data_IF_622851848720
#
_entry.id   IF_622851848720
#
_cell.length_a   1.000
_cell.length_b   1.000
_cell.length_c   1.000
_cell.angle_alpha   90.00
_cell.angle_beta   90.00
_cell.angle_gamma   90.00
#
_symmetry.space_group_name_H-M   'P 1'
#
loop_
_entity.id
_entity.type
_entity.pdbx_description
1 polymer ?
#
# COMPACT_ATOMS: atom_id res chain seq x y z
N UNK A 1 4.36 -9.63 7.37
CA UNK A 1 4.27 -8.25 6.71
C UNK A 1 3.00 -8.41 6.03
N UNK A 2 2.56 -7.29 5.52
CA UNK A 2 1.39 -7.28 4.24
C UNK A 2 1.91 -6.07 3.27
N UNK A 3 1.43 -6.39 1.73
CA UNK A 3 1.63 -5.20 1.19
C UNK A 3 0.21 -4.31 1.16
N UNK A 4 0.20 -3.21 0.75
CA UNK A 4 -0.76 -1.64 0.86
C UNK A 4 -0.45 -1.24 -0.26
N UNK A 5 -2.00 -1.01 -1.00
CA UNK A 5 -1.64 -0.27 -2.31
C UNK A 5 -1.96 1.43 -1.36
N UNK A 6 -1.34 2.49 -1.54
CA UNK A 6 -1.33 3.92 -0.61
C UNK A 6 -1.62 4.93 -2.50
N UNK A 7 -2.59 6.12 -2.16
CA UNK A 7 -2.30 6.94 -2.32
C UNK A 7 -1.23 7.79 -2.65
N UNK A 8 -0.41 7.43 -4.16
CA UNK A 8 0.76 8.31 -4.56
C UNK A 8 1.07 9.57 -4.50
N UNK A 9 -0.83 11.03 -4.61
CA UNK A 9 -0.55 12.07 -3.76
C UNK A 9 -1.24 12.11 -2.54
N UNK A 10 -1.03 11.37 -1.86
CA UNK A 10 -1.17 11.40 -0.30
C UNK A 10 -2.65 12.42 -0.20
N UNK A 11 -3.35 12.01 -0.69
CA UNK A 11 -5.13 12.54 -0.58
C UNK A 11 -6.01 12.22 0.22
N UNK A 12 -6.41 12.42 1.40
CA UNK A 12 -6.64 12.03 2.23
C UNK A 12 -8.28 11.21 2.36
N UNK A 13 -8.92 11.35 1.12
CA UNK A 13 -10.00 10.72 1.15
C UNK A 13 -10.26 9.91 0.11
N UNK A 14 -9.03 9.04 -0.09
CA UNK A 14 -8.51 7.73 -0.58
C UNK A 14 -8.05 6.94 0.27
N UNK A 15 -8.81 5.70 0.46
CA UNK A 15 -8.41 4.87 1.43
C UNK A 15 -7.31 3.70 1.01
N UNK A 16 -6.55 2.64 1.69
CA UNK A 16 -5.45 1.96 1.64
C UNK A 16 -6.25 0.85 0.84
N UNK A 17 -5.50 -0.19 0.37
CA UNK A 17 -6.00 -1.10 -0.36
C UNK A 17 -5.09 -2.36 -0.11
N UNK A 18 -5.63 -3.32 0.71
CA UNK A 18 -4.73 -4.66 1.32
C UNK A 18 -4.55 -5.22 -0.29
N UNK A 19 -3.23 -5.96 -0.38
CA UNK A 19 -2.97 -6.47 -1.77
C UNK A 19 -2.62 -7.96 -1.73
N UNK A 20 -1.68 -8.27 -0.16
CA UNK A 20 -1.39 -9.52 -0.02
C UNK A 20 -1.14 -9.37 1.38
N UNK A 21 -0.95 -10.14 2.69
CA UNK A 21 -0.74 -10.20 3.62
C UNK A 21 -0.12 -11.57 4.15
N UNK A 22 0.30 -11.81 5.02
CA UNK A 22 0.86 -13.05 5.67
C UNK A 22 2.36 -13.54 4.87
N UNK A 23 3.18 -12.41 4.28
CA UNK A 23 4.31 -12.03 3.98
C UNK A 23 5.45 -12.68 4.71
N UNK A 24 6.52 -13.09 4.22
CA UNK A 24 7.95 -12.66 4.83
C UNK A 24 8.84 -11.84 4.23
N UNK A 25 9.61 -11.20 4.57
CA UNK A 25 10.26 -10.05 4.40
C UNK A 25 10.85 -10.06 2.91
N UNK A 26 11.47 -10.79 2.91
CA UNK A 26 12.13 -11.25 1.88
C UNK A 26 11.51 -11.04 -0.06
N UNK A 27 9.89 -12.12 0.31
CA UNK A 27 9.20 -11.88 -0.80
C UNK A 27 8.27 -10.53 -0.61
N UNK A 28 8.15 -10.07 0.57
CA UNK A 28 7.62 -8.95 0.67
C UNK A 28 8.20 -7.28 -0.01
N UNK A 29 9.59 -7.55 0.22
CA UNK A 29 10.24 -6.67 -0.48
C UNK A 29 10.37 -6.83 -2.41
N UNK A 30 10.72 -7.74 -2.69
CA UNK A 30 10.21 -8.37 -3.92
C UNK A 30 9.50 -7.98 -4.39
N UNK A 31 8.45 -8.30 -3.90
CA UNK A 31 6.83 -8.21 -4.67
C UNK A 31 6.83 -6.61 -4.65
N UNK A 32 6.76 -5.89 -3.77
CA UNK A 32 7.27 -4.12 -3.82
C UNK A 32 7.72 -3.22 -4.98
N UNK A 33 8.98 -3.82 -5.01
CA UNK A 33 9.36 -3.70 -6.00
C UNK A 33 9.28 -3.93 -7.13
N UNK A 34 9.30 -5.20 -7.50
CA UNK A 34 8.69 -5.55 -8.55
C UNK A 34 7.09 -4.67 -9.04
N UNK A 35 6.55 -3.95 -8.48
CA UNK A 35 4.59 -3.39 -8.83
C UNK A 35 5.46 -1.76 -8.90
N UNK A 36 6.47 -1.45 -7.64
CA UNK A 36 6.40 -0.16 -7.85
C UNK A 36 7.68 0.03 -9.30
N UNK A 37 8.68 -1.26 -10.05
CA UNK A 37 8.91 -0.64 -11.05
C UNK A 37 8.17 -0.24 -12.10
N UNK A 38 6.35 -0.64 -11.97
CA UNK A 38 5.87 -0.68 -13.23
C UNK A 38 4.54 0.02 -12.85
N UNK A 39 5.16 1.46 -11.84
CA UNK A 39 4.63 2.32 -11.93
C UNK A 39 5.51 3.58 -12.57
N UNK A 40 4.61 4.93 -12.69
CA UNK A 40 5.63 6.25 -13.25
C UNK A 40 5.45 6.96 -12.34
N UNK A 41 5.78 8.39 -12.07
CA UNK A 41 5.75 9.55 -11.25
C UNK A 41 4.27 9.86 -10.86
N UNK A 42 3.11 10.07 -12.34
CA UNK A 42 2.22 10.30 -12.19
C UNK A 42 1.39 9.22 -11.90
N UNK A 43 1.80 8.02 -10.96
CA UNK A 43 0.90 7.06 -11.08
C UNK A 43 0.37 7.14 -9.91
N UNK A 44 -1.22 7.67 -9.69
CA UNK A 44 -2.01 7.04 -8.33
C UNK A 44 -1.66 6.12 -7.26
N UNK A 45 -1.14 5.38 -8.16
CA UNK A 45 -0.57 3.89 -6.96
C UNK A 45 0.31 4.14 -6.27
N UNK A 46 0.77 3.41 -5.07
CA UNK A 46 2.23 3.73 -4.74
C UNK A 46 1.95 2.13 -3.50
N UNK A 47 3.28 1.09 -3.79
CA UNK A 47 2.79 0.08 -2.99
C UNK A 47 3.58 0.42 -2.14
N UNK A 48 3.73 -0.15 -0.77
CA UNK A 48 4.39 -0.22 0.71
C UNK A 48 4.32 -1.61 0.96
N UNK A 49 5.49 -2.25 1.88
CA UNK A 49 5.58 -3.83 2.71
C UNK A 49 5.50 -3.03 3.84
N UNK A 50 4.28 -3.53 4.79
CA UNK A 50 4.01 -2.86 6.27
C UNK A 50 4.18 -3.92 7.17
N UNK A 51 4.57 -3.82 8.28
CA UNK A 51 3.46 -4.76 9.68
C UNK A 51 2.17 -5.23 9.43
N UNK A 52 2.42 -6.90 9.82
CA UNK A 52 0.72 -7.23 9.72
C UNK A 52 0.13 -6.54 10.90
N UNK A 53 0.25 -5.99 11.84
CA UNK A 53 -0.74 -5.34 12.58
C UNK A 53 -1.13 -3.76 12.12
N UNK A 54 -0.16 -3.46 10.72
CA UNK A 54 -0.78 -2.46 10.06
C UNK A 54 -2.25 -2.00 10.06
N UNK A 55 -2.94 -1.19 10.25
CA UNK A 55 -4.19 -0.71 10.48
C UNK A 55 -4.51 0.09 9.05
N UNK A 56 -5.19 -0.58 8.22
CA UNK A 56 -5.28 0.14 7.14
C UNK A 56 -6.48 1.60 7.00
N UNK A 57 -5.60 2.66 6.86
CA UNK A 57 -6.30 3.78 6.15
C UNK A 57 -7.21 3.47 5.67
N UNK A 58 -9.12 3.96 6.31
CA UNK A 58 -10.39 3.35 5.44
C UNK A 58 -10.80 5.25 4.67
N UNK A 59 -9.59 5.62 4.48
CA UNK A 59 -10.54 7.10 3.60
C UNK A 59 -11.00 8.58 4.44
N UNK A 60 -12.08 8.95 4.19
CA UNK A 60 -13.18 9.65 4.94
C UNK A 60 -14.22 8.88 5.79
N UNK A 61 -14.64 7.25 5.49
CA UNK A 61 -14.94 6.86 6.50
C UNK A 61 -14.32 6.84 8.05
N UNK A 62 -13.35 7.37 8.13
CA UNK A 62 -12.96 7.37 9.61
C UNK A 62 -13.21 8.64 10.40
N UNK A 63 -13.88 9.95 9.34
CA UNK A 63 -14.03 11.47 9.75
C UNK A 63 -15.65 11.19 9.90
N UNK A 64 -16.19 10.75 10.13
CA UNK A 64 -17.46 10.43 9.95
C UNK A 64 -17.91 9.82 11.39
#
# INVERSE_FOLDING_TARGET
>A
MKIIKVDNYAREHIADHLIAENLNDYWGNYIVELLNSRQHEDSDNYFRLVEDNHVLWRGMEELI
#
